data_IF_453851289328
#
_entry.id   IF_453851289328
#
_cell.length_a   1.000
_cell.length_b   1.000
_cell.length_c   1.000
_cell.angle_alpha   90.00
_cell.angle_beta   90.00
_cell.angle_gamma   90.00
#
_symmetry.space_group_name_H-M   'P 1'
#
loop_
_entity.id
_entity.type
_entity.pdbx_description
1 polymer ?
#
# COMPACT_ATOMS: atom_id res chain seq x y z
N UNK A 1 37.18 60.34 21.51
CA UNK A 1 37.69 58.56 21.14
C UNK A 1 37.26 58.31 22.47
N UNK A 2 36.21 57.16 22.28
CA UNK A 2 35.97 56.38 23.38
C UNK A 2 34.79 55.64 23.23
N UNK A 3 34.33 54.64 21.89
CA UNK A 3 33.40 53.73 21.68
C UNK A 3 33.62 52.21 22.57
N UNK A 4 34.53 51.99 23.45
CA UNK A 4 34.50 51.18 23.80
C UNK A 4 33.73 50.35 24.57
N UNK A 5 32.66 50.87 25.48
CA UNK A 5 32.05 49.84 26.37
C UNK A 5 30.58 49.42 25.82
N UNK A 6 30.03 50.03 24.31
CA UNK A 6 29.58 49.69 24.09
C UNK A 6 29.17 47.96 23.29
N UNK A 7 30.18 47.59 22.87
CA UNK A 7 30.72 46.67 22.13
C UNK A 7 31.23 45.53 22.85
N UNK A 8 31.28 45.74 24.23
CA UNK A 8 31.51 44.62 24.78
C UNK A 8 30.04 43.98 25.63
N UNK A 9 29.04 45.15 25.40
CA UNK A 9 27.41 44.63 26.04
C UNK A 9 27.40 44.14 24.75
N UNK A 10 27.22 44.26 23.45
CA UNK A 10 26.90 43.61 22.58
C UNK A 10 27.86 42.37 22.29
N UNK A 11 28.81 41.74 22.67
CA UNK A 11 29.28 40.59 22.38
C UNK A 11 28.81 40.10 23.62
N UNK A 12 28.68 40.51 24.64
CA UNK A 12 28.09 39.50 25.67
C UNK A 12 26.85 39.07 25.48
N UNK A 13 26.37 40.05 25.04
CA UNK A 13 24.64 39.82 24.55
C UNK A 13 24.19 38.35 23.42
N UNK A 14 25.34 39.20 22.20
CA UNK A 14 25.41 37.87 20.97
C UNK A 14 26.10 36.94 21.62
N UNK A 15 26.71 36.46 22.61
CA UNK A 15 27.94 35.61 22.78
C UNK A 15 26.68 34.61 24.11
N UNK A 16 25.94 35.63 24.96
CA UNK A 16 24.39 34.70 25.40
C UNK A 16 23.24 34.19 24.52
N UNK A 17 23.20 34.82 23.45
CA UNK A 17 21.80 34.30 22.61
C UNK A 17 22.69 33.07 21.54
N UNK A 18 23.85 33.12 21.16
CA UNK A 18 24.76 31.99 20.38
C UNK A 18 24.42 30.29 21.63
N UNK A 19 24.80 30.76 22.54
CA UNK A 19 24.21 29.70 24.13
C UNK A 19 23.12 29.55 24.15
N UNK A 20 22.17 30.72 24.12
CA UNK A 20 21.07 30.23 24.29
C UNK A 20 20.45 28.86 22.97
N UNK A 21 20.92 29.64 22.01
CA UNK A 21 20.30 28.70 20.50
C UNK A 21 21.17 27.44 20.50
N UNK A 22 22.20 27.46 20.94
CA UNK A 22 23.05 25.80 20.88
C UNK A 22 22.25 25.21 22.08
N UNK A 23 21.94 25.54 23.38
CA UNK A 23 20.86 24.83 24.48
C UNK A 23 19.92 24.44 23.72
N UNK A 24 19.02 25.34 22.61
CA UNK A 24 17.98 24.89 22.52
C UNK A 24 17.52 23.72 21.45
N UNK A 25 19.24 23.88 20.65
CA UNK A 25 19.38 23.02 19.14
C UNK A 25 20.11 21.51 20.46
N UNK A 26 20.75 21.74 21.09
CA UNK A 26 20.54 19.87 22.17
C UNK A 26 19.47 19.78 22.23
N UNK A 27 18.36 20.50 23.22
CA UNK A 27 17.53 19.90 23.82
C UNK A 27 16.60 19.34 22.76
N UNK A 28 16.44 20.37 21.62
CA UNK A 28 15.64 19.66 20.74
C UNK A 28 15.78 18.47 20.39
N UNK A 29 17.54 17.95 19.68
CA UNK A 29 17.76 16.93 19.55
C UNK A 29 17.79 15.50 20.46
N UNK A 30 18.16 16.16 21.70
CA UNK A 30 17.70 15.03 22.43
C UNK A 30 15.97 14.54 22.69
N UNK A 31 15.15 15.35 22.81
CA UNK A 31 13.89 15.31 22.60
C UNK A 31 13.32 14.41 20.94
N UNK A 32 14.05 15.17 19.99
CA UNK A 32 13.94 14.14 19.12
C UNK A 32 14.46 12.44 19.29
N UNK A 33 15.49 11.79 19.91
CA UNK A 33 15.81 10.86 19.96
C UNK A 33 15.18 9.93 21.10
N UNK A 34 14.94 10.53 22.27
CA UNK A 34 13.85 10.30 22.84
C UNK A 34 12.45 9.77 22.61
N UNK A 35 11.62 10.88 21.89
CA UNK A 35 10.37 10.14 20.96
C UNK A 35 10.52 10.09 19.77
N UNK A 36 10.77 8.75 19.23
CA UNK A 36 10.72 8.28 18.08
C UNK A 36 9.79 7.80 17.96
N UNK A 37 8.78 7.74 16.86
CA UNK A 37 7.60 7.07 16.67
C UNK A 37 7.81 5.81 16.46
N UNK A 38 6.60 5.31 16.74
CA UNK A 38 6.73 4.00 16.30
C UNK A 38 6.46 3.41 14.80
N UNK A 39 6.88 2.72 14.39
CA UNK A 39 6.58 1.84 12.75
C UNK A 39 4.82 1.93 12.17
N UNK A 40 3.93 1.66 13.78
CA UNK A 40 2.41 2.41 13.05
C UNK A 40 1.93 3.65 13.52
N UNK A 41 2.55 4.35 14.36
CA UNK A 41 2.40 5.77 14.20
C UNK A 41 2.86 6.29 12.84
N UNK A 42 3.75 6.27 12.31
CA UNK A 42 4.26 6.34 10.61
C UNK A 42 3.54 5.89 9.77
N UNK A 43 2.72 4.76 10.00
CA UNK A 43 2.20 4.10 9.15
C UNK A 43 0.44 4.63 8.69
N UNK A 44 0.38 5.13 9.85
CA UNK A 44 -1.28 5.66 10.37
C UNK A 44 -0.93 7.01 9.89
N UNK A 45 0.18 8.28 9.88
CA UNK A 45 0.34 9.12 9.11
C UNK A 45 0.68 9.70 7.75
N UNK A 46 1.20 8.31 7.45
CA UNK A 46 1.55 8.13 5.80
C UNK A 46 0.47 7.85 4.81
N UNK A 47 0.04 6.45 5.57
CA UNK A 47 -1.30 5.68 4.57
C UNK A 47 -1.98 6.03 4.81
N UNK A 48 -3.27 5.97 4.04
CA UNK A 48 -4.70 6.08 4.47
C UNK A 48 -5.13 5.03 4.93
N UNK A 49 -6.50 5.41 5.40
CA UNK A 49 -6.93 4.62 6.50
C UNK A 49 -7.20 3.20 5.97
N UNK A 50 -7.03 1.83 6.43
CA UNK A 50 -7.01 0.48 6.07
C UNK A 50 -7.86 -0.47 6.97
N UNK A 51 -8.79 -1.28 7.26
CA UNK A 51 -9.09 -1.85 8.21
C UNK A 51 -7.78 -3.02 8.41
N UNK A 52 -7.22 -2.91 7.36
CA UNK A 52 -5.96 -3.78 7.68
C UNK A 52 -4.90 -3.50 8.59
N UNK A 53 -4.77 -1.89 8.93
CA UNK A 53 -3.75 -1.43 9.58
C UNK A 53 -3.73 -1.61 11.16
N UNK A 54 -5.19 -2.12 11.76
CA UNK A 54 -5.14 -2.89 12.94
C UNK A 54 -4.80 -4.24 13.00
N UNK A 55 -4.41 -4.89 11.95
CA UNK A 55 -4.25 -6.60 11.95
C UNK A 55 -2.38 -6.89 11.61
N UNK A 56 -2.03 -5.88 11.19
CA UNK A 56 -0.62 -6.03 10.82
C UNK A 56 0.13 -5.92 11.95
N UNK A 57 1.04 -7.12 12.34
CA UNK A 57 2.19 -7.11 12.56
C UNK A 57 3.27 -7.16 12.41
N UNK A 58 4.23 -6.17 12.13
CA UNK A 58 5.66 -5.50 12.24
C UNK A 58 6.78 -7.05 12.77
N UNK A 59 7.18 -7.43 11.58
CA UNK A 59 8.11 -8.45 11.25
C UNK A 59 9.60 -8.00 11.15
N UNK A 60 10.24 -8.10 11.50
CA UNK A 60 11.69 -7.85 10.72
C UNK A 60 12.05 -9.35 9.72
N UNK A 61 11.86 -9.40 8.81
CA UNK A 61 12.52 -10.66 8.23
C UNK A 61 13.89 -9.94 7.62
N UNK A 62 14.73 -10.48 7.54
CA UNK A 62 15.90 -10.81 6.19
C UNK A 62 15.91 -11.82 5.82
N UNK A 63 14.86 -11.53 4.26
CA UNK A 63 14.94 -12.06 3.04
C UNK A 63 16.12 -12.78 2.68
N UNK A 64 16.35 -13.92 3.10
CA UNK A 64 17.76 -14.84 2.57
C UNK A 64 18.11 -14.96 1.24
N UNK A 65 17.25 -15.21 0.72
CA UNK A 65 16.80 -16.03 -0.41
C UNK A 65 15.94 -15.52 -1.47
N UNK A 66 16.13 -14.26 -2.15
CA UNK A 66 15.46 -13.68 -3.06
C UNK A 66 16.11 -14.45 -4.15
N UNK A 67 16.12 -15.86 -4.47
CA UNK A 67 16.58 -16.07 -5.50
C UNK A 67 15.31 -16.36 -6.57
N UNK A 68 15.77 -14.85 -7.15
CA UNK A 68 14.80 -14.02 -8.63
C UNK A 68 14.51 -14.93 -9.77
N UNK A 69 15.77 -15.80 -9.78
CA UNK A 69 15.53 -16.87 -10.69
C UNK A 69 15.33 -18.27 -10.14
N UNK A 70 15.19 -18.71 -9.30
CA UNK A 70 14.56 -19.75 -8.72
C UNK A 70 12.81 -20.22 -8.62
N UNK A 71 12.38 -20.52 -9.71
CA UNK A 71 10.55 -20.63 -9.77
C UNK A 71 10.16 -21.39 -8.15
N UNK A 72 9.10 -20.34 -8.18
CA UNK A 72 8.64 -20.62 -6.67
C UNK A 72 7.73 -21.33 -6.67
N UNK A 73 7.07 -22.27 -5.89
CA UNK A 73 6.15 -22.99 -6.13
C UNK A 73 4.15 -22.28 -6.80
N UNK A 74 3.99 -21.28 -6.48
CA UNK A 74 3.46 -20.73 -7.12
C UNK A 74 3.25 -20.09 -8.30
N UNK A 75 5.10 -19.75 -9.27
CA UNK A 75 4.81 -19.31 -10.15
C UNK A 75 5.50 -20.49 -10.78
N UNK A 76 4.93 -21.63 -10.80
CA UNK A 76 6.15 -22.40 -12.14
C UNK A 76 5.48 -22.01 -13.39
N UNK A 77 5.89 -22.41 -14.41
CA UNK A 77 5.84 -21.98 -15.62
C UNK A 77 4.67 -23.03 -16.41
N UNK A 78 4.53 -24.13 -15.73
CA UNK A 78 3.41 -24.84 -16.09
C UNK A 78 2.14 -25.07 -15.53
N UNK A 79 1.11 -24.24 -16.32
CA UNK A 79 -0.47 -24.50 -15.34
C UNK A 79 -0.99 -26.26 -14.95
N UNK A 80 0.02 -26.54 -14.02
CA UNK A 80 -0.69 -27.80 -13.07
C UNK A 80 -2.44 -27.28 -12.50
N UNK A 81 -2.99 -28.63 -12.10
CA UNK A 81 -4.30 -28.64 -11.56
C UNK A 81 -3.56 -27.73 -9.46
N UNK A 82 -2.79 -28.98 -9.44
CA UNK A 82 -2.04 -28.17 -8.15
C UNK A 82 -1.85 -26.57 -8.02
N UNK A 83 -0.98 -25.99 -9.33
CA UNK A 83 -0.46 -24.49 -9.17
C UNK A 83 -1.62 -23.43 -9.28
N UNK A 84 -3.60 -24.27 -10.25
CA UNK A 84 -4.44 -23.56 -9.44
C UNK A 84 -4.83 -23.99 -8.51
N UNK A 85 -4.70 -24.72 -7.75
CA UNK A 85 -5.49 -24.87 -6.61
C UNK A 85 -4.84 -23.40 -5.40
N UNK A 86 -3.24 -24.05 -5.88
CA UNK A 86 -2.28 -22.88 -4.68
C UNK A 86 -2.94 -21.40 -5.32
N UNK A 87 -3.05 -20.63 -6.43
CA UNK A 87 -3.63 -19.60 -6.38
C UNK A 87 -4.48 -19.35 -6.18
N UNK A 88 -6.00 -20.52 -6.29
CA UNK A 88 -7.31 -19.88 -5.31
C UNK A 88 -7.19 -19.75 -3.99
N UNK A 89 -6.39 -20.36 -2.98
CA UNK A 89 -5.87 -20.43 -2.03
C UNK A 89 -5.03 -19.10 -1.76
N UNK A 90 -4.19 -18.10 -2.31
CA UNK A 90 -3.77 -17.09 -1.98
C UNK A 90 -4.84 -16.02 -2.47
N UNK A 91 -5.56 -16.07 -3.16
CA UNK A 91 -6.33 -15.05 -3.88
C UNK A 91 -7.91 -14.91 -2.58
N UNK A 92 -7.96 -13.67 -2.14
CA UNK A 92 -9.20 -13.31 -2.01
C UNK A 92 -10.64 -14.00 -2.28
N UNK A 93 -11.25 -14.72 -1.56
CA UNK A 93 -12.39 -15.54 -1.59
C UNK A 93 -13.28 -14.62 -1.29
N UNK A 94 -13.46 -13.24 -0.98
CA UNK A 94 -14.57 -12.55 -0.38
C UNK A 94 -14.26 -11.10 -0.38
N UNK A 95 -14.56 -10.19 -0.70
CA UNK A 95 -14.50 -9.21 -1.01
C UNK A 95 -14.81 -8.78 0.98
N UNK A 96 -14.37 -7.38 0.88
CA UNK A 96 -14.28 -6.98 2.34
C UNK A 96 -15.47 -5.76 2.52
N UNK A 97 -15.66 -5.78 3.99
CA UNK A 97 -16.94 -4.91 4.03
C UNK A 97 -16.47 -3.75 4.70
N UNK A 98 -16.43 -2.54 4.13
CA UNK A 98 -16.01 -1.55 4.70
C UNK A 98 -17.20 -0.63 5.57
N UNK A 99 -16.94 0.05 6.92
CA UNK A 99 -18.53 0.79 7.17
C UNK A 99 -18.60 2.19 6.37
N UNK A 100 -19.86 2.69 6.57
CA UNK A 100 -19.77 3.85 5.46
C UNK A 100 -19.36 4.70 5.74
N UNK A 101 -19.11 4.96 7.62
CA UNK A 101 -18.61 6.31 8.26
C UNK A 101 -16.94 6.07 8.15
N UNK A 102 -16.61 5.03 7.23
CA UNK A 102 -15.20 5.02 7.23
C UNK A 102 -14.81 5.50 5.92
N UNK A 103 -15.77 6.02 4.95
CA UNK A 103 -15.37 5.86 3.62
C UNK A 103 -14.80 7.52 3.06
N UNK A 104 -15.21 8.49 4.01
CA UNK A 104 -14.64 9.81 3.93
C UNK A 104 -13.03 9.46 4.41
N UNK A 105 -12.56 8.97 4.67
CA UNK A 105 -11.26 8.28 4.89
C UNK A 105 -10.67 7.94 3.82
N UNK A 106 -11.05 7.25 3.01
CA UNK A 106 -10.85 6.66 2.04
C UNK A 106 -10.16 7.61 1.00
N UNK A 107 -10.66 9.10 0.96
CA UNK A 107 -10.43 9.86 0.06
C UNK A 107 -11.03 9.72 -1.21
N UNK A 108 -12.20 8.88 -1.54
CA UNK A 108 -12.90 8.57 -2.69
C UNK A 108 -14.06 9.99 -3.12
N UNK A 109 -13.81 9.94 -4.52
CA UNK A 109 -14.69 10.87 -5.33
C UNK A 109 -15.87 10.84 -5.22
N UNK A 110 -16.87 9.93 -4.31
CA UNK A 110 -18.08 9.48 -4.28
C UNK A 110 -18.72 9.43 -2.97
N UNK A 111 -19.71 9.95 -2.71
CA UNK A 111 -20.39 10.33 -1.67
C UNK A 111 -20.94 8.86 -0.74
N UNK A 112 -21.00 9.06 0.15
CA UNK A 112 -21.21 7.00 0.95
C UNK A 112 -22.65 6.90 0.48
N UNK A 113 -23.91 7.63 0.19
CA UNK A 113 -24.98 7.62 -0.36
C UNK A 113 -25.00 7.17 -2.17
N UNK A 114 -24.14 7.06 -2.57
CA UNK A 114 -24.04 6.76 -4.07
C UNK A 114 -24.57 5.71 -4.62
N UNK A 115 -25.27 5.52 -5.79
CA UNK A 115 -25.71 4.27 -6.17
C UNK A 115 -24.74 3.31 -6.55
N UNK A 116 -24.25 3.63 -6.99
CA UNK A 116 -22.74 3.11 -7.73
C UNK A 116 -21.73 2.43 -6.54
N UNK A 117 -22.12 2.10 -5.43
CA UNK A 117 -21.83 1.31 -4.46
C UNK A 117 -22.76 0.00 -4.26
N UNK A 118 -21.50 -1.27 -4.00
CA UNK A 118 -22.32 -2.31 -3.87
C UNK A 118 -22.11 -2.34 -2.51
N UNK A 119 -23.24 -2.54 -2.12
CA UNK A 119 -23.48 -2.81 -0.52
C UNK A 119 -23.34 -4.69 0.11
N UNK A 120 -22.98 -4.67 1.15
CA UNK A 120 -22.81 -5.98 1.89
C UNK A 120 -24.47 -6.55 1.71
N UNK A 121 -24.35 -7.61 1.16
CA UNK A 121 -26.04 -8.03 1.75
C UNK A 121 -26.55 -8.66 3.51
N UNK A 122 -24.92 -8.77 3.89
CA UNK A 122 -25.42 -8.99 5.54
C UNK A 122 -25.57 -7.70 6.10
N UNK A 123 -24.96 -6.54 5.34
CA UNK A 123 -24.57 -5.23 6.45
C UNK A 123 -25.36 -4.02 5.14
N UNK A 124 -26.17 -3.54 5.08
CA UNK A 124 -26.54 -2.97 4.23
C UNK A 124 -25.76 -1.17 4.59
N UNK A 125 -25.24 -1.10 6.13
CA UNK A 125 -24.28 0.49 6.06
C UNK A 125 -22.99 -0.12 6.10
N UNK A 126 -22.96 -1.28 4.69
CA UNK A 126 -21.28 -1.78 4.65
C UNK A 126 -21.25 -1.81 3.24
N UNK A 127 -20.29 -1.15 2.54
CA UNK A 127 -19.73 -1.03 1.34
C UNK A 127 -18.87 -2.33 1.17
N UNK A 128 -19.03 -3.06 -0.17
CA UNK A 128 -18.40 -4.47 -0.27
C UNK A 128 -16.65 -3.14 -0.77
N UNK A 129 -15.19 -3.44 -0.57
CA UNK A 129 -14.63 -2.99 -1.17
C UNK A 129 -13.69 -4.62 -1.33
N UNK A 130 -12.69 -4.51 -2.47
CA UNK A 130 -11.68 -5.35 -3.21
C UNK A 130 -10.04 -4.84 -2.75
N UNK A 131 -9.59 -5.24 -1.42
CA UNK A 131 -7.89 -4.59 -1.51
C UNK A 131 -7.05 -4.16 -2.76
N UNK A 132 -6.56 -3.59 -2.89
CA UNK A 132 -5.36 -3.21 -3.50
C UNK A 132 -4.61 -4.19 -4.38
N UNK A 133 -4.07 -4.85 -2.87
CA UNK A 133 -3.05 -6.30 -3.36
C UNK A 133 -3.97 -7.40 -3.91
N UNK A 134 -5.27 -8.01 -3.53
CA UNK A 134 -5.86 -8.78 -4.23
C UNK A 134 -6.54 -8.64 -5.88
N UNK A 135 -6.73 -7.27 -5.76
CA UNK A 135 -6.46 -6.86 -7.24
C UNK A 135 -5.85 -6.81 -7.95
N UNK A 136 -4.58 -6.52 -7.54
CA UNK A 136 -3.23 -6.97 -8.71
C UNK A 136 -3.02 -7.90 -8.29
N UNK A 137 -2.88 -9.10 -7.40
CA UNK A 137 -2.99 -10.77 -7.17
C UNK A 137 -3.75 -11.39 -8.51
N UNK A 138 -5.10 -10.67 -8.72
CA UNK A 138 -5.89 -11.46 -9.20
C UNK A 138 -5.79 -11.11 -11.04
N UNK A 139 -5.22 -10.02 -11.04
CA UNK A 139 -4.50 -9.10 -12.35
C UNK A 139 -3.36 -10.12 -12.81
N UNK A 140 -2.72 -10.58 -11.86
CA UNK A 140 -1.32 -11.55 -12.28
C UNK A 140 -1.81 -12.70 -12.75
N UNK A 141 -2.52 -13.60 -11.81
CA UNK A 141 -3.22 -14.91 -12.49
C UNK A 141 -4.40 -14.79 -13.42
N UNK A 142 -4.69 -13.41 -13.73
CA UNK A 142 -5.46 -13.00 -15.12
C UNK A 142 -4.79 -13.29 -16.16
N UNK A 143 -3.29 -13.21 -16.13
CA UNK A 143 -2.91 -12.66 -16.88
C UNK A 143 -1.80 -13.85 -17.37
N UNK A 144 -1.65 -14.55 -16.43
CA UNK A 144 -1.10 -15.96 -16.53
C UNK A 144 -1.66 -16.98 -17.11
N UNK A 145 -3.21 -17.28 -16.82
CA UNK A 145 -4.38 -18.08 -17.03
C UNK A 145 -4.17 -17.80 -18.96
N UNK A 146 -4.30 -16.47 -19.21
CA UNK A 146 -4.21 -15.67 -20.53
C UNK A 146 -3.54 -15.80 -21.18
N UNK A 147 -2.20 -16.17 -20.94
CA UNK A 147 -0.60 -16.76 -22.09
C UNK A 147 -0.93 -18.59 -21.87
N UNK A 148 -1.72 -19.25 -20.95
CA UNK A 148 -1.80 -20.31 -20.86
C UNK A 148 -3.27 -20.83 -21.62
N UNK A 149 -3.95 -19.98 -22.10
CA UNK A 149 -5.55 -20.31 -22.81
C UNK A 149 -5.21 -20.93 -23.84
N UNK A 150 -4.05 -21.13 -24.89
CA UNK A 150 -4.08 -21.97 -26.07
C UNK A 150 -3.58 -23.58 -25.71
N UNK A 151 -3.26 -23.91 -24.06
CA UNK A 151 -2.89 -24.99 -23.73
C UNK A 151 -4.15 -25.59 -22.75
N UNK A 152 -5.03 -25.10 -22.07
CA UNK A 152 -6.07 -24.93 -21.22
C UNK A 152 -6.86 -23.81 -21.16
N UNK A 153 -8.37 -24.45 -20.96
CA UNK A 153 -9.49 -24.20 -21.14
C UNK A 153 -9.87 -23.66 -19.66
N UNK A 154 -9.87 -21.89 -19.72
CA UNK A 154 -10.25 -21.24 -18.50
C UNK A 154 -11.66 -20.58 -18.77
N UNK A 155 -12.31 -21.03 -19.39
CA UNK A 155 -13.68 -20.62 -20.09
C UNK A 155 -14.72 -20.17 -19.26
N UNK A 156 -15.02 -21.43 -17.88
CA UNK A 156 -15.42 -21.90 -16.89
C UNK A 156 -15.20 -20.54 -15.88
N UNK A 157 -14.14 -19.87 -15.82
CA UNK A 157 -14.15 -18.87 -15.03
C UNK A 157 -14.72 -17.12 -15.59
N UNK A 158 -15.17 -16.51 -14.61
CA UNK A 158 -15.91 -15.51 -15.02
C UNK A 158 -15.17 -13.91 -15.49
N UNK A 159 -13.58 -14.64 -15.18
CA UNK A 159 -12.72 -13.83 -15.42
C UNK A 159 -12.53 -13.74 -17.03
N UNK A 160 -12.38 -14.83 -17.66
CA UNK A 160 -12.63 -15.49 -18.95
C UNK A 160 -13.57 -15.28 -19.86
N UNK A 161 -14.94 -15.29 -19.48
CA UNK A 161 -15.80 -14.86 -20.44
C UNK A 161 -15.79 -13.93 -21.40
N UNK A 162 -16.32 -14.11 -21.86
CA UNK A 162 -16.57 -12.84 -22.97
C UNK A 162 -16.44 -13.01 -24.27
N UNK A 163 -16.08 -12.14 -25.36
CA UNK A 163 -15.17 -11.89 -27.01
C UNK A 163 -13.74 -11.56 -26.90
N UNK A 164 -13.02 -12.02 -27.73
CA UNK A 164 -11.14 -12.01 -27.87
C UNK A 164 -11.14 -10.02 -26.61
N UNK A 165 -12.40 -9.38 -27.81
CA UNK A 165 -11.81 -8.08 -27.87
C UNK A 165 -11.82 -7.75 -26.13
N UNK A 166 -13.01 -8.23 -25.68
CA UNK A 166 -13.18 -8.04 -23.80
C UNK A 166 -12.09 -8.57 -23.13
N UNK A 167 -11.49 -9.26 -23.65
CA UNK A 167 -10.46 -10.45 -23.02
C UNK A 167 -8.84 -9.76 -23.07
N UNK A 168 -8.65 -8.94 -24.19
CA UNK A 168 -7.60 -7.57 -24.39
C UNK A 168 -7.71 -6.86 -23.77
N UNK A 169 -9.11 -6.59 -23.80
CA UNK A 169 -9.35 -5.45 -22.89
C UNK A 169 -8.84 -5.20 -21.46
N UNK A 170 -9.66 -6.71 -21.25
CA UNK A 170 -9.11 -6.90 -19.67
C UNK A 170 -7.66 -6.48 -18.83
N UNK A 171 -7.00 -7.80 -19.95
CA UNK A 171 -5.65 -7.85 -20.00
C UNK A 171 -4.80 -6.60 -20.34
N UNK A 172 -4.90 -5.38 -21.00
CA UNK A 172 -4.43 -4.52 -20.51
C UNK A 172 -4.79 -3.56 -19.40
N UNK A 173 -5.80 -3.45 -18.84
CA UNK A 173 -5.94 -2.96 -17.58
C UNK A 173 -5.45 -3.64 -16.52
N UNK A 174 -5.53 -5.22 -16.64
CA UNK A 174 -4.27 -5.53 -15.69
C UNK A 174 -3.09 -4.92 -15.73
N UNK A 175 -2.74 -5.19 -16.91
CA UNK A 175 -0.77 -4.63 -17.20
C UNK A 175 -0.97 -3.12 -16.91
N UNK A 176 -1.97 -2.14 -16.88
CA UNK A 176 -1.62 -1.04 -16.32
C UNK A 176 -2.02 -0.82 -14.82
N UNK A 177 -2.55 -1.48 -13.92
CA UNK A 177 -2.88 -1.72 -12.74
C UNK A 177 -1.71 -2.38 -12.04
N UNK A 178 -0.89 -3.12 -12.82
CA UNK A 178 0.52 -4.04 -12.31
C UNK A 178 1.49 -2.80 -12.59
N UNK A 179 1.16 -2.20 -13.43
CA UNK A 179 2.59 -1.22 -14.16
C UNK A 179 2.42 -0.03 -12.87
N UNK A 180 0.86 0.93 -12.95
CA UNK A 180 0.76 1.10 -11.83
C UNK A 180 1.27 1.57 -9.64
N UNK A 181 1.38 -0.35 -9.42
CA UNK A 181 1.57 -0.78 -8.18
C UNK A 181 2.81 -0.68 -8.46
N UNK A 182 3.77 -1.05 -9.70
CA UNK A 182 5.47 -1.05 -9.56
C UNK A 182 6.07 0.74 -9.40
N UNK A 183 5.34 1.48 -10.33
CA UNK A 183 6.02 2.43 -10.49
C UNK A 183 5.66 3.65 -9.29
N UNK A 184 4.34 3.46 -8.54
CA UNK A 184 4.24 4.11 -7.57
C UNK A 184 4.51 4.02 -6.01
N UNK A 185 4.83 2.36 -6.04
CA UNK A 185 5.99 1.78 -4.64
C UNK A 185 7.45 2.70 -4.72
N UNK A 186 7.33 3.32 -6.05
CA UNK A 186 9.16 3.60 -5.81
C UNK A 186 9.91 5.04 -5.58
N UNK A 187 8.51 5.72 -5.57
CA UNK A 187 7.98 7.35 -5.65
C UNK A 187 7.62 7.83 -3.96
N UNK A 188 8.70 7.43 -3.19
CA UNK A 188 8.59 7.85 -1.42
C UNK A 188 10.19 7.93 -1.36
#
# INVERSE_FOLDING_TARGET
MNRTPIYKYQFYLSWLASCFLLLSSIFLLVLAFYISPTDAQCIRHNFVWSPALDQIKYHWETFPDYNLFNESKYFALSPTTEIERLWEEVQLSHPISIPSDKLELLNQSYHADDEDWIRDPEDSNAILAIPEYAAQLGCLNFLRQWTFSPYRDYTYLASHQGGNETLWKRSHQCLERLRQAFMVCCSG
#
